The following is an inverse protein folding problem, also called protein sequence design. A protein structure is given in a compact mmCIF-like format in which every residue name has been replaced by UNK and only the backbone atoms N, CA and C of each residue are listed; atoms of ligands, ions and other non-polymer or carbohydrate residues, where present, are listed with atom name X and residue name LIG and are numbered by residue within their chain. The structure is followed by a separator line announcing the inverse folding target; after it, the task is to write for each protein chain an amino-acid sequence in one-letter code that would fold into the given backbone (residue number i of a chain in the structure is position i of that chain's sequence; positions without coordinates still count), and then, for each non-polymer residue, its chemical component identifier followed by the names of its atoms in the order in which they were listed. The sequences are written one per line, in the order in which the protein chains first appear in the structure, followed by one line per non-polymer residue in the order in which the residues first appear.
data_IF_620754880249
#
_entry.id   IF_620754880249
#
_cell.length_a   1.000
_cell.length_b   1.000
_cell.length_c   1.000
_cell.angle_alpha   90.00
_cell.angle_beta   90.00
_cell.angle_gamma   90.00
#
_symmetry.space_group_name_H-M   'P 1'
#
loop_
_entity.id
_entity.type
_entity.pdbx_description
1 polymer ?
#
# COMPACT_ATOMS: atom_id res chain seq x y z
N UNK A 1 -47.85 -31.12 0.50
CA UNK A 1 -46.51 -30.77 0.20
C UNK A 1 -46.29 -28.89 -0.10
N UNK A 2 -45.39 -29.18 1.32
CA UNK A 2 -44.86 -27.81 1.15
C UNK A 2 -43.29 -28.07 1.01
N UNK A 3 -42.63 -26.79 0.01
CA UNK A 3 -41.43 -27.37 -0.64
C UNK A 3 -40.48 -26.19 0.41
N UNK A 4 -39.43 -26.75 0.70
CA UNK A 4 -38.31 -25.99 0.34
C UNK A 4 -37.65 -25.27 1.86
N UNK A 5 -36.10 -25.64 1.66
CA UNK A 5 -35.15 -24.38 2.04
C UNK A 5 -34.70 -24.60 3.27
N UNK A 6 -33.74 -25.12 3.81
CA UNK A 6 -32.62 -25.43 4.86
C UNK A 6 -31.40 -25.21 4.35
N UNK A 7 -31.02 -23.98 3.46
CA UNK A 7 -29.78 -23.42 2.88
C UNK A 7 -28.70 -22.82 4.14
N UNK A 8 -27.59 -23.62 4.50
CA UNK A 8 -26.76 -23.31 5.01
C UNK A 8 -25.74 -22.22 4.75
N UNK A 9 -25.63 -21.10 4.99
CA UNK A 9 -24.43 -20.06 4.61
C UNK A 9 -23.62 -20.24 5.84
N UNK A 10 -22.76 -21.11 4.89
CA UNK A 10 -21.23 -21.06 5.30
C UNK A 10 -20.64 -19.14 5.67
N UNK A 11 -20.38 -18.87 6.70
CA UNK A 11 -19.97 -17.66 7.17
C UNK A 11 -18.76 -17.63 6.37
N UNK A 12 -18.66 -16.66 5.42
CA UNK A 12 -17.59 -16.47 4.52
C UNK A 12 -17.03 -15.13 5.02
N UNK A 13 -15.70 -15.41 4.73
CA UNK A 13 -14.74 -13.91 4.96
C UNK A 13 -14.95 -13.52 3.80
N UNK A 14 -15.07 -12.38 4.07
CA UNK A 14 -15.22 -11.78 2.74
C UNK A 14 -13.99 -11.14 2.28
N UNK A 15 -13.63 -10.93 0.92
CA UNK A 15 -12.12 -10.73 0.74
C UNK A 15 -12.24 -9.31 -0.57
N UNK A 16 -11.04 -8.90 -0.51
CA UNK A 16 -10.96 -7.64 -1.93
C UNK A 16 -9.66 -7.82 -1.80
N UNK A 17 -8.90 -7.19 -3.03
CA UNK A 17 -7.99 -7.49 -3.79
C UNK A 17 -7.56 -5.60 -3.79
N UNK A 18 -6.02 -5.19 -3.11
CA UNK A 18 -6.13 -3.77 -3.13
C UNK A 18 -4.99 -3.42 -4.10
N UNK A 19 -4.84 -2.31 -4.88
CA UNK A 19 -3.81 -2.49 -5.88
C UNK A 19 -3.33 -0.65 -5.15
N UNK A 20 -2.07 -0.58 -4.66
CA UNK A 20 -1.51 0.65 -4.42
C UNK A 20 -0.64 0.87 -5.59
N UNK A 21 -0.07 2.74 -5.53
CA UNK A 21 1.02 2.98 -6.86
C UNK A 21 1.77 3.82 -5.66
N UNK A 22 2.81 4.42 -5.92
CA UNK A 22 3.57 5.21 -5.82
C UNK A 22 4.17 6.17 -7.21
N UNK A 23 3.80 7.46 -7.11
CA UNK A 23 4.21 8.14 -8.50
C UNK A 23 4.97 9.28 -7.79
N UNK A 24 6.11 9.50 -8.24
CA UNK A 24 6.79 11.08 -8.15
C UNK A 24 5.69 12.33 -8.10
N UNK A 25 5.37 13.05 -7.48
CA UNK A 25 4.00 14.32 -7.93
C UNK A 25 4.71 14.57 -8.96
N UNK A 26 5.17 15.42 -9.25
CA UNK A 26 5.81 16.61 -9.85
C UNK A 26 5.76 15.75 -11.45
N UNK A 27 6.51 14.58 -11.33
CA UNK A 27 6.81 14.02 -12.92
C UNK A 27 6.02 13.11 -13.02
N UNK A 28 4.90 12.39 -12.20
CA UNK A 28 4.49 11.02 -12.28
C UNK A 28 5.15 10.17 -12.97
N UNK A 29 6.22 10.01 -12.32
CA UNK A 29 7.14 8.95 -12.83
C UNK A 29 7.26 7.80 -11.06
N UNK A 30 7.42 6.62 -11.84
CA UNK A 30 7.26 5.37 -10.80
C UNK A 30 8.31 5.47 -9.84
N UNK A 31 8.09 4.79 -8.84
CA UNK A 31 9.58 4.85 -8.20
C UNK A 31 10.02 3.13 -8.43
N UNK A 32 11.58 3.02 -8.03
CA UNK A 32 12.27 1.78 -8.12
C UNK A 32 12.03 1.12 -6.99
N UNK A 33 12.50 -0.46 -7.65
CA UNK A 33 12.14 -1.23 -6.07
C UNK A 33 13.81 -2.47 -6.50
N UNK A 34 13.84 -2.58 -5.57
CA UNK A 34 15.06 -3.98 -6.21
C UNK A 34 14.42 -5.36 -5.12
N UNK A 35 14.48 -6.63 -5.70
CA UNK A 35 14.24 -7.76 -4.69
C UNK A 35 15.53 -7.94 -4.12
N UNK A 36 15.69 -8.11 -2.80
CA UNK A 36 16.53 -8.36 -1.92
C UNK A 36 16.52 -10.32 -1.32
N UNK A 37 15.64 -10.65 -2.03
CA UNK A 37 15.51 -11.81 -1.63
C UNK A 37 15.25 -12.20 0.32
N UNK A 38 15.04 -13.45 0.57
CA UNK A 38 15.51 -13.71 1.89
C UNK A 38 16.22 -12.90 3.26
N UNK A 39 16.51 -11.95 2.47
CA UNK A 39 18.07 -11.23 3.11
C UNK A 39 17.36 -10.44 4.37
N UNK A 40 16.28 -9.89 4.52
CA UNK A 40 15.56 -9.39 5.73
C UNK A 40 14.12 -9.93 6.04
N UNK A 41 13.84 -9.39 7.11
CA UNK A 41 12.87 -10.48 7.91
C UNK A 41 11.49 -9.66 7.05
N UNK A 42 11.54 -8.80 7.00
CA UNK A 42 10.20 -7.87 6.58
C UNK A 42 9.51 -7.62 5.61
N UNK A 43 10.69 -7.87 4.44
CA UNK A 43 9.85 -8.15 3.06
C UNK A 43 11.24 -8.77 2.03
N UNK A 44 10.95 -9.61 1.11
CA UNK A 44 11.62 -9.83 -0.06
C UNK A 44 12.31 -8.68 -0.95
N UNK A 45 11.31 -7.38 -1.06
CA UNK A 45 11.75 -6.25 -1.74
C UNK A 45 11.94 -5.26 -0.87
N UNK A 46 12.51 -4.19 -1.48
CA UNK A 46 12.79 -2.76 -0.96
C UNK A 46 12.54 -1.78 -2.29
N UNK A 47 11.65 -0.94 -1.35
CA UNK A 47 11.00 0.17 -2.46
C UNK A 47 11.98 1.46 -2.16
N UNK A 48 12.02 2.35 -3.08
CA UNK A 48 12.94 3.18 -3.05
C UNK A 48 12.40 4.61 -3.16
N UNK A 49 12.55 5.40 -2.24
CA UNK A 49 12.30 6.46 -2.22
C UNK A 49 13.53 7.94 -2.10
N UNK A 50 12.86 9.21 -2.33
CA UNK A 50 13.82 10.17 -2.13
C UNK A 50 13.44 11.04 -1.06
N UNK A 51 14.31 11.70 -0.05
CA UNK A 51 14.44 12.22 0.94
C UNK A 51 13.29 13.84 0.15
N UNK A 52 12.68 14.56 0.80
CA UNK A 52 12.61 15.83 0.61
C UNK A 52 11.82 15.87 -1.37
N UNK A 53 10.81 14.97 -1.03
CA UNK A 53 9.91 14.69 -2.43
C UNK A 53 8.59 14.32 -1.69
N UNK A 54 7.38 14.97 -3.04
CA UNK A 54 6.47 14.49 -2.92
C UNK A 54 5.83 13.25 -3.68
N UNK A 55 5.09 12.60 -2.95
CA UNK A 55 4.65 11.25 -4.17
C UNK A 55 2.94 11.39 -3.52
N UNK A 56 2.55 11.24 -5.14
CA UNK A 56 1.20 10.55 -5.38
C UNK A 56 0.92 9.27 -5.28
N UNK A 57 0.23 9.06 -3.94
CA UNK A 57 0.04 7.46 -3.49
C UNK A 57 -1.83 7.37 -4.08
N UNK A 58 -2.02 6.06 -4.86
CA UNK A 58 -3.17 5.77 -5.46
C UNK A 58 -3.40 4.45 -4.68
N UNK A 59 -4.68 4.18 -4.37
CA UNK A 59 -5.42 3.17 -3.82
C UNK A 59 -6.28 2.48 -5.25
N UNK A 60 -6.55 1.18 -5.42
CA UNK A 60 -7.69 1.06 -6.01
C UNK A 60 -8.34 -0.79 -5.30
N UNK A 61 -9.71 -0.92 -5.02
CA UNK A 61 -10.14 -1.62 -4.29
C UNK A 61 -11.12 -2.58 -5.28
N UNK A 62 -11.16 -3.97 -5.31
CA UNK A 62 -11.84 -4.87 -5.64
C UNK A 62 -12.60 -6.04 -4.91
N UNK A 63 -13.67 -6.09 -4.75
CA UNK A 63 -14.37 -5.09 -4.99
C UNK A 63 -14.08 -3.71 -4.11
N UNK A 64 -15.26 -3.06 -4.15
CA UNK A 64 -15.04 -1.45 -3.55
C UNK A 64 -15.35 -1.15 -1.70
N UNK A 65 -14.29 -1.19 -1.39
CA UNK A 65 -13.77 -0.95 -0.02
C UNK A 65 -13.23 0.35 0.22
N UNK A 66 -14.34 0.98 1.43
CA UNK A 66 -14.04 2.68 1.75
C UNK A 66 -12.73 2.78 2.85
N UNK A 67 -12.20 3.72 2.32
CA UNK A 67 -10.81 4.10 3.29
C UNK A 67 -10.89 5.69 2.99
N UNK A 68 -10.62 6.14 4.68
CA UNK A 68 -10.46 7.54 5.00
C UNK A 68 -9.23 8.00 5.15
N UNK A 69 -8.62 7.49 5.51
CA UNK A 69 -7.47 7.83 6.25
C UNK A 69 -6.10 6.69 5.88
N UNK A 70 -5.26 7.38 5.96
CA UNK A 70 -3.82 6.62 5.39
C UNK A 70 -2.38 7.34 6.60
N UNK A 71 -2.26 6.18 7.33
CA UNK A 71 -0.85 6.83 7.93
C UNK A 71 0.46 6.21 7.59
N UNK A 72 1.41 6.99 6.95
CA UNK A 72 2.56 6.35 6.32
C UNK A 72 4.02 7.35 6.91
N UNK A 73 4.52 6.22 7.17
CA UNK A 73 6.02 6.94 7.82
C UNK A 73 5.84 7.95 8.77
N UNK A 74 5.04 8.20 9.73
CA UNK A 74 4.39 9.30 10.65
C UNK A 74 3.71 10.45 10.37
N UNK A 75 3.05 10.08 8.59
CA UNK A 75 2.21 11.49 8.20
C UNK A 75 0.46 11.32 8.10
N UNK A 76 -0.30 11.24 8.55
CA UNK A 76 -1.73 11.44 8.77
C UNK A 76 -2.31 12.14 7.29
N UNK A 77 -2.44 11.21 6.35
CA UNK A 77 -2.97 11.62 4.89
C UNK A 77 -4.48 11.27 5.12
N UNK A 78 -5.06 12.41 4.44
CA UNK A 78 -6.37 12.11 4.26
C UNK A 78 -6.60 11.33 2.82
N UNK A 79 -7.76 10.46 1.90
CA UNK A 79 -7.59 9.77 0.78
C UNK A 79 -8.56 10.53 0.31
N UNK A 80 -8.49 11.04 -0.76
CA UNK A 80 -9.19 11.93 -1.35
C UNK A 80 -10.64 10.65 -2.43
N UNK A 81 -11.12 10.99 -2.93
CA UNK A 81 -12.15 10.29 -3.67
C UNK A 81 -12.42 10.93 -5.09
N UNK A 82 -12.04 11.26 -5.64
CA UNK A 82 -11.52 11.99 -7.16
C UNK A 82 -12.75 11.10 -8.10
N UNK A 83 -13.16 10.52 -8.07
CA UNK A 83 -13.93 9.76 -8.98
C UNK A 83 -15.60 9.05 -9.16
N UNK A 84 -16.32 8.97 -9.56
CA UNK A 84 -17.38 8.22 -9.87
C UNK A 84 -17.83 7.03 -8.85
N UNK A 85 -16.33 6.18 -9.12
CA UNK A 85 -16.15 4.57 -8.62
C UNK A 85 -16.05 5.00 -7.37
N UNK A 86 -16.44 4.46 -6.91
CA UNK A 86 -15.82 3.96 -5.20
C UNK A 86 -15.16 3.05 -4.90
N UNK A 87 -14.10 3.07 -3.81
CA UNK A 87 -13.25 1.87 -4.33
C UNK A 87 -11.72 2.40 -4.37
N UNK A 88 -11.71 3.75 -5.40
CA UNK A 88 -10.28 4.53 -5.83
C UNK A 88 -10.31 5.29 -4.86
N UNK A 89 -8.88 5.80 -4.55
CA UNK A 89 -8.45 6.99 -3.34
C UNK A 89 -7.33 7.71 -4.32
N UNK A 90 -6.75 8.58 -3.55
CA UNK A 90 -5.34 9.11 -3.69
C UNK A 90 -4.97 9.89 -2.65
N UNK A 91 -4.23 10.34 -2.69
CA UNK A 91 -3.02 11.32 -1.52
C UNK A 91 -2.06 11.62 -2.02
N UNK A 92 -1.40 12.86 -1.30
CA UNK A 92 0.41 13.08 -1.68
C UNK A 92 1.06 13.38 -0.37
N UNK A 93 2.04 12.07 -0.05
CA UNK A 93 2.92 12.28 0.99
C UNK A 93 3.85 12.80 0.55
N UNK A 94 4.39 13.67 1.43
CA UNK A 94 5.71 14.87 0.99
C UNK A 94 6.69 14.04 2.43
N UNK A 95 7.87 13.41 2.01
CA UNK A 95 8.88 12.85 2.34
C UNK A 95 9.86 14.21 3.38
N UNK A 96 9.82 15.17 3.50
CA UNK A 96 10.09 15.94 4.17
C UNK A 96 10.52 15.80 5.41
N UNK A 97 11.44 15.82 5.97
CA UNK A 97 12.44 15.54 7.24
C UNK A 97 12.32 13.67 7.26
N UNK A 98 12.42 12.85 6.43
CA UNK A 98 12.63 11.56 6.52
C UNK A 98 14.52 11.68 5.84
N UNK A 99 15.01 11.43 7.20
CA UNK A 99 16.69 11.52 6.61
C UNK A 99 17.00 10.32 5.48
N UNK A 100 17.41 10.15 4.38
CA UNK A 100 18.17 9.00 3.90
C UNK A 100 18.75 8.27 4.71
N UNK A 101 18.31 6.93 4.60
CA UNK A 101 18.34 5.64 5.31
C UNK A 101 20.09 5.34 4.60
N UNK A 102 20.95 5.18 5.79
CA UNK A 102 22.32 4.42 5.63
C UNK A 102 22.70 3.75 4.74
N UNK A 103 23.82 3.35 4.12
CA UNK A 103 24.20 2.27 3.55
C UNK A 103 24.37 1.08 4.01
N UNK A 104 23.78 -0.05 3.69
CA UNK A 104 23.52 -1.47 4.58
C UNK A 104 21.93 -1.46 4.71
N UNK A 105 21.34 -0.36 5.26
CA UNK A 105 20.60 -0.75 6.13
C UNK A 105 19.52 -0.52 5.22
N UNK A 106 17.71 -0.97 5.52
CA UNK A 106 16.50 -0.74 5.67
C UNK A 106 15.85 -0.13 6.36
N UNK A 107 14.58 0.63 5.95
CA UNK A 107 13.69 1.21 6.58
C UNK A 107 12.41 0.62 6.43
N UNK A 108 11.38 0.61 7.67
CA UNK A 108 10.32 -0.06 7.82
C UNK A 108 9.36 0.91 7.54
N UNK A 109 8.34 0.81 6.12
CA UNK A 109 7.35 2.09 5.83
C UNK A 109 6.01 0.91 6.52
N UNK A 110 5.66 1.38 7.72
CA UNK A 110 4.27 1.01 8.11
C UNK A 110 3.06 1.93 7.10
N UNK A 111 2.71 1.01 6.76
CA UNK A 111 1.40 1.57 5.95
C UNK A 111 0.04 1.45 6.65
N UNK A 112 -0.82 2.19 7.09
CA UNK A 112 -1.88 1.54 8.18
C UNK A 112 -3.15 2.63 6.41
N UNK A 113 -3.86 1.68 6.41
CA UNK A 113 -5.36 2.27 6.08
C UNK A 113 -6.26 2.12 7.11
N UNK A 114 -7.22 3.26 7.28
CA UNK A 114 -8.36 3.12 7.98
C UNK A 114 -9.41 3.65 7.03
N UNK A 115 -11.30 3.09 7.32
CA UNK A 115 -12.14 3.79 7.32
C UNK A 115 -12.67 2.79 8.15
N UNK A 116 -14.20 2.72 7.21
CA UNK A 116 -15.78 2.33 8.06
C UNK A 116 -15.81 0.80 7.98
N UNK A 117 -14.74 0.04 6.94
CA UNK A 117 -14.78 -1.89 7.09
C UNK A 117 -13.57 -1.68 7.50
N UNK A 118 -12.83 -1.34 8.31
CA UNK A 118 -11.67 -1.17 9.72
C UNK A 118 -10.61 -0.72 9.09
N UNK A 119 -9.49 -1.33 9.40
CA UNK A 119 -8.13 -1.05 9.57
C UNK A 119 -7.34 -2.30 8.77
N UNK A 120 -6.38 -1.90 7.90
CA UNK A 120 -5.59 -2.92 7.26
C UNK A 120 -4.40 -1.71 7.60
N UNK A 121 -3.09 -2.98 7.94
CA UNK A 121 -1.70 -2.45 8.48
C UNK A 121 -0.85 -3.39 7.90
N UNK A 122 -0.06 -3.16 6.89
CA UNK A 122 1.17 -3.60 6.69
C UNK A 122 2.34 -3.08 6.41
N UNK A 123 3.48 -3.69 6.95
CA UNK A 123 4.93 -3.21 7.05
C UNK A 123 5.76 -3.86 5.81
N UNK A 124 5.88 -2.32 4.90
CA UNK A 124 6.63 -2.37 3.57
C UNK A 124 8.12 -2.43 4.09
N UNK A 125 9.53 -2.92 3.12
CA UNK A 125 10.35 -1.92 3.36
C UNK A 125 11.09 -0.91 2.40
N UNK A 126 11.74 -0.46 3.03
CA UNK A 126 11.88 0.86 2.05
C UNK A 126 13.59 1.37 2.39
N UNK A 127 13.85 1.91 1.31
CA UNK A 127 15.09 3.24 1.44
C UNK A 127 15.09 4.98 0.94
N UNK A 128 15.69 5.18 1.36
CA UNK A 128 15.20 6.43 0.99
C UNK A 128 16.84 7.28 1.19
N UNK A 129 16.80 8.07 -0.32
CA UNK A 129 18.03 8.70 -0.52
C UNK A 129 17.73 10.01 -1.19
N UNK A 130 18.82 11.13 -0.80
CA UNK A 130 19.33 11.71 -1.01
C UNK A 130 18.43 12.15 -2.87
N UNK A 131 17.50 13.47 -2.93
CA UNK A 131 17.23 13.66 -4.06
C UNK A 131 18.16 13.49 -5.27
N UNK A 132 18.00 13.31 -6.89
CA UNK A 132 18.71 13.42 -7.44
C UNK A 132 20.49 11.86 -7.04
N UNK A 133 19.81 11.39 -6.21
CA UNK A 133 21.00 10.12 -6.20
C UNK A 133 20.57 9.41 -7.10
N UNK A 134 21.69 8.75 -8.22
CA UNK A 134 21.00 7.72 -9.14
C UNK A 134 20.74 6.36 -8.64
N UNK A 135 20.82 5.90 -7.17
CA UNK A 135 20.74 4.78 -6.78
C UNK A 135 18.89 4.99 -7.17
N UNK A 136 18.25 6.23 -6.12
CA UNK A 136 17.09 6.00 -5.96
C UNK A 136 16.25 5.38 -7.41
N UNK A 137 16.47 5.79 -8.36
CA UNK A 137 16.10 5.04 -9.98
C UNK A 137 16.18 4.07 -10.73
N UNK A 138 17.55 3.42 -9.60
CA UNK A 138 18.21 2.54 -10.34
C UNK A 138 17.49 1.26 -9.85
N UNK A 139 16.94 0.02 -11.02
CA UNK A 139 16.54 -0.89 -10.88
C UNK A 139 14.92 -1.23 -11.35
N UNK A 140 13.98 -1.75 -10.87
CA UNK A 140 12.98 -2.28 -12.04
C UNK A 140 12.50 -1.05 -11.68
N UNK A 141 11.51 -0.89 -11.84
CA UNK A 141 10.16 0.42 -11.87
C UNK A 141 8.97 0.02 -10.98
N UNK A 142 7.85 0.42 -10.24
CA UNK A 142 7.25 0.35 -9.23
C UNK A 142 6.05 0.50 -10.03
N UNK A 143 4.95 -0.60 -11.12
CA UNK A 143 3.92 0.07 -11.61
C UNK A 143 2.75 0.20 -10.34
N UNK A 144 2.69 -0.94 -9.94
CA UNK A 144 1.80 -0.90 -8.55
C UNK A 144 2.50 -2.31 -7.39
N UNK A 145 1.99 -2.12 -6.33
CA UNK A 145 1.60 -3.34 -5.44
C UNK A 145 0.15 -3.71 -5.45
N UNK A 146 -0.36 -4.98 -5.95
CA UNK A 146 -1.49 -5.73 -5.35
C UNK A 146 -1.32 -6.82 -4.18
N UNK A 147 -2.07 -6.62 -3.29
CA UNK A 147 -2.57 -7.19 -1.95
C UNK A 147 -4.03 -7.64 -2.12
N UNK A 148 -3.76 -9.19 -1.93
CA UNK A 148 -5.34 -9.57 -1.61
C UNK A 148 -5.46 -9.63 -0.11
N UNK A 149 -6.35 -9.02 0.43
CA UNK A 149 -7.07 -9.03 1.82
C UNK A 149 -8.08 -10.16 1.85
N UNK A 150 -8.30 -9.93 3.33
CA UNK A 150 -9.14 -10.97 4.06
C UNK A 150 -10.12 -10.05 5.20
N UNK A 151 -10.94 -9.91 5.42
CA UNK A 151 -11.46 -9.52 6.34
C UNK A 151 -12.85 -10.20 7.24
N UNK A 152 -11.95 -9.97 8.57
CA UNK A 152 -12.59 -10.71 9.47
C UNK A 152 -13.75 -10.46 10.10
N UNK A 153 -14.80 -11.38 11.22
CA UNK A 153 -16.18 -10.75 11.45
C UNK A 153 -16.05 -9.39 12.68
N UNK A 154 -14.60 -9.00 12.71
CA UNK A 154 -14.41 -8.00 13.72
C UNK A 154 -14.19 -6.99 13.29
N UNK A 155 -13.56 -6.97 11.41
CA UNK A 155 -13.49 -5.87 10.48
C UNK A 155 -11.66 -5.83 10.60
N UNK A 156 -10.89 -6.67 11.35
CA UNK A 156 -9.94 -6.70 11.34
C UNK A 156 -9.68 -6.78 9.24
N UNK A 157 -8.83 -6.34 8.77
CA UNK A 157 -8.18 -6.51 7.08
C UNK A 157 -6.52 -7.11 7.33
N UNK A 158 -6.62 -8.15 6.85
CA UNK A 158 -5.06 -8.58 6.83
C UNK A 158 -5.11 -9.51 5.21
N UNK A 159 -3.39 -8.93 5.02
CA UNK A 159 -3.36 -9.48 3.51
C UNK A 159 -2.89 -10.63 3.37
N UNK A 160 -3.41 -11.47 3.00
CA UNK A 160 -3.20 -12.63 2.53
C UNK A 160 -1.99 -13.35 1.41
N UNK A 161 -1.71 -12.34 0.36
CA UNK A 161 -1.01 -12.61 -0.60
C UNK A 161 0.01 -11.11 -0.79
N UNK A 162 1.19 -11.07 -1.48
CA UNK A 162 1.41 -9.57 -1.86
C UNK A 162 1.96 -9.85 -3.63
N UNK A 163 1.80 -9.12 -4.48
CA UNK A 163 1.80 -8.92 -6.06
C UNK A 163 2.67 -7.80 -6.16
N UNK A 164 3.82 -7.90 -7.40
CA UNK A 164 4.29 -6.87 -7.75
C UNK A 164 3.46 -7.09 -9.08
N UNK A 165 3.46 -5.83 -9.86
CA UNK A 165 2.78 -5.57 -11.21
C UNK A 165 3.69 -4.72 -11.95
#
# INVERSE_FOLDING_TARGET
MVAAGGGGTANGVAGFTLIMSFRDADTGDQIAFKHDGGRFETSQRTLKFCSDTKYKISFKCTPAVEFHNLHIAGSDLELRCDGPARGEYDSVWNTTGINPTKKGARQDLVVVLKGPGGMLKKTLQSKFYQKAHSHADWGHKLDSLQWTCTVDPTGNIAVTNEEIR
#
